data_IF_495358296022
#
_entry.id   IF_495358296022
#
_cell.length_a   1.000
_cell.length_b   1.000
_cell.length_c   1.000
_cell.angle_alpha   90.00
_cell.angle_beta   90.00
_cell.angle_gamma   90.00
#
_symmetry.space_group_name_H-M   'P 1'
#
loop_
_entity.id
_entity.type
_entity.pdbx_description
1 polymer ?
#
# COMPACT_ATOMS: atom_id res chain seq x y z
N UNK A 1 3.31 5.02 6.99
CA UNK A 1 2.25 3.85 6.91
C UNK A 1 2.45 2.55 7.78
N UNK A 2 1.17 1.99 7.49
CA UNK A 2 1.08 0.44 8.20
C UNK A 2 1.53 -0.56 6.99
N UNK A 3 2.70 -0.73 6.64
CA UNK A 3 2.71 -1.73 5.56
C UNK A 3 2.54 -3.12 6.03
N UNK A 4 2.44 -3.43 7.40
CA UNK A 4 2.20 -4.76 8.18
C UNK A 4 0.78 -5.26 7.35
N UNK A 5 -0.05 -4.23 7.64
CA UNK A 5 -1.41 -4.48 7.45
C UNK A 5 -1.55 -4.78 6.11
N UNK A 6 -1.19 -3.81 4.68
CA UNK A 6 -1.11 -3.98 3.71
C UNK A 6 -0.64 -5.06 3.29
N UNK A 7 0.54 -5.78 3.59
CA UNK A 7 1.25 -6.70 3.34
C UNK A 7 0.19 -7.73 3.34
N UNK A 8 -0.54 -7.82 5.05
CA UNK A 8 -1.59 -9.27 5.36
C UNK A 8 -2.59 -8.96 4.05
N UNK A 9 -3.00 -7.84 3.74
CA UNK A 9 -4.08 -8.29 2.80
C UNK A 9 -3.92 -8.49 1.55
N UNK A 10 -2.66 -8.54 1.10
CA UNK A 10 -1.55 -8.50 -0.16
C UNK A 10 -1.88 -10.56 0.29
N UNK A 11 -1.77 -10.92 1.18
CA UNK A 11 -1.28 -12.30 1.10
C UNK A 11 -2.53 -13.03 1.32
N UNK A 12 -3.54 -12.41 1.96
CA UNK A 12 -4.90 -13.14 1.93
C UNK A 12 -5.64 -13.13 0.62
N UNK A 13 -4.97 -12.08 -0.10
CA UNK A 13 -5.75 -12.29 -1.56
C UNK A 13 -4.50 -12.88 -2.53
N UNK A 14 -3.83 -13.32 -2.20
CA UNK A 14 -2.97 -14.19 -2.79
C UNK A 14 -1.79 -13.28 -3.87
N UNK A 15 -1.92 -12.19 -3.79
CA UNK A 15 -0.57 -10.85 -4.08
C UNK A 15 0.61 -11.28 -3.26
N UNK A 16 1.52 -10.88 -4.32
CA UNK A 16 2.84 -10.63 -3.79
C UNK A 16 3.38 -9.06 -4.19
N UNK A 17 4.24 -8.60 -4.11
CA UNK A 17 4.62 -7.06 -3.57
C UNK A 17 5.16 -7.03 -5.53
N UNK A 18 5.86 -8.09 -6.50
CA UNK A 18 5.29 -8.29 -7.91
C UNK A 18 4.00 -8.05 -8.63
N UNK A 19 3.42 -8.57 -7.90
CA UNK A 19 2.32 -8.77 -8.67
C UNK A 19 1.14 -7.29 -8.46
N UNK A 20 1.20 -6.56 -7.25
CA UNK A 20 1.05 -5.47 -7.07
C UNK A 20 0.98 -4.38 -7.75
N UNK A 21 2.26 -4.31 -7.99
CA UNK A 21 3.56 -3.66 -8.60
C UNK A 21 3.20 -3.40 -10.20
N UNK A 22 2.98 -4.72 -10.36
CA UNK A 22 2.26 -4.80 -11.81
C UNK A 22 0.78 -4.21 -12.17
N UNK A 23 0.15 -4.66 -11.46
CA UNK A 23 -0.51 -4.13 -11.45
C UNK A 23 -1.20 -2.16 -10.53
N UNK A 24 -0.39 -1.69 -10.35
CA UNK A 24 0.09 -0.30 -10.51
C UNK A 24 0.69 0.29 -11.60
N UNK A 25 1.20 -0.69 -12.17
CA UNK A 25 1.87 0.31 -13.51
C UNK A 25 3.17 0.65 -13.43
N UNK A 26 3.85 0.05 -12.10
CA UNK A 26 4.94 0.23 -11.78
C UNK A 26 6.00 -0.36 -11.05
N UNK A 27 7.48 -0.10 -11.36
CA UNK A 27 8.54 -0.76 -11.36
C UNK A 27 8.31 -1.72 -9.45
N UNK A 28 9.20 -3.17 -9.55
CA UNK A 28 9.04 -3.77 -8.13
C UNK A 28 9.44 -3.06 -7.31
N UNK A 29 10.85 -2.43 -7.79
CA UNK A 29 11.58 -1.35 -6.84
C UNK A 29 10.90 -0.18 -6.22
N UNK A 30 10.12 0.22 -7.52
CA UNK A 30 9.51 1.64 -6.79
C UNK A 30 8.40 1.27 -5.64
N UNK A 31 7.59 0.25 -5.92
CA UNK A 31 7.05 -0.57 -5.06
C UNK A 31 6.95 -0.27 -3.39
N UNK A 32 8.31 -1.22 -3.68
CA UNK A 32 8.96 -1.36 -2.52
C UNK A 32 9.53 -0.55 -1.26
N UNK A 33 10.15 0.78 -2.86
CA UNK A 33 10.12 1.97 -2.20
C UNK A 33 9.28 2.63 -1.23
N UNK A 34 8.26 2.44 -1.98
CA UNK A 34 6.73 3.31 -1.77
C UNK A 34 6.39 2.66 -0.50
N UNK A 35 6.63 1.49 -0.09
CA UNK A 35 5.88 0.47 0.74
C UNK A 35 6.72 1.31 2.00
N UNK A 36 8.02 1.02 2.09
CA UNK A 36 8.95 1.19 3.05
C UNK A 36 9.63 2.66 3.32
N UNK A 37 8.56 3.91 2.25
CA UNK A 37 8.92 4.93 2.88
C UNK A 37 10.08 5.66 2.57
N UNK A 38 11.12 4.51 1.66
CA UNK A 38 12.16 4.88 1.52
C UNK A 38 12.58 6.26 1.04
N UNK A 39 13.31 7.12 1.46
CA UNK A 39 13.73 8.78 1.16
C UNK A 39 12.02 9.26 0.58
N UNK A 40 11.48 9.21 1.59
CA UNK A 40 9.77 10.49 1.54
C UNK A 40 9.20 9.13 0.48
N UNK A 41 9.54 8.09 -0.52
CA UNK A 41 8.52 7.63 -0.72
C UNK A 41 7.35 7.40 -0.28
N UNK A 42 6.24 8.16 -1.20
CA UNK A 42 4.34 7.59 -0.88
C UNK A 42 3.66 6.87 -2.03
N UNK A 43 3.24 6.55 -1.65
CA UNK A 43 2.11 5.93 -2.68
C UNK A 43 1.16 7.32 -3.30
N UNK A 44 0.94 7.27 -4.74
CA UNK A 44 0.17 8.58 -4.64
C UNK A 44 -1.47 8.15 -4.24
N UNK A 45 -2.12 8.94 -4.23
CA UNK A 45 -3.53 9.04 -4.00
C UNK A 45 -4.30 8.75 -5.00
N UNK A 46 -3.87 8.50 -6.65
CA UNK A 46 -4.25 7.21 -7.53
C UNK A 46 -4.14 5.76 -6.99
N UNK A 47 -2.62 5.69 -6.72
CA UNK A 47 -2.58 4.51 -6.42
C UNK A 47 -2.93 3.89 -4.79
N UNK A 48 -3.26 4.69 -3.96
CA UNK A 48 -4.26 4.22 -3.08
C UNK A 48 -5.50 3.82 -3.57
N UNK A 49 -6.09 5.06 -4.10
CA UNK A 49 -7.51 4.38 -4.64
C UNK A 49 -7.20 3.00 -5.69
N UNK A 50 -6.44 2.82 -6.55
CA UNK A 50 -6.56 1.83 -6.82
C UNK A 50 -6.16 0.17 -6.15
N UNK A 51 -5.87 0.39 -5.06
CA UNK A 51 -5.54 -0.39 -3.69
C UNK A 51 -6.55 -0.43 -3.09
N UNK A 52 -7.25 0.60 -3.34
CA UNK A 52 -8.71 0.34 -2.32
C UNK A 52 -9.63 -0.22 -3.30
N UNK A 53 -9.84 -0.13 -4.34
CA UNK A 53 -10.69 -0.97 -5.28
C UNK A 53 -10.16 -2.23 -5.32
N UNK A 54 -9.33 -2.62 -5.17
CA UNK A 54 -8.68 -4.15 -5.91
C UNK A 54 -9.25 -4.92 -5.07
N UNK A 55 -8.99 -4.54 -3.60
CA UNK A 55 -8.94 -5.16 -2.20
C UNK A 55 -10.94 -4.93 -1.45
N UNK A 56 -10.93 -3.64 -2.38
CA UNK A 56 -12.39 -3.54 -1.83
C UNK A 56 -12.49 -3.26 -0.10
N UNK A 57 -11.49 -2.08 -0.39
CA UNK A 57 -11.46 -1.84 1.46
C UNK A 57 -12.28 -0.66 1.85
N UNK A 58 -12.12 -0.35 3.15
CA UNK A 58 -13.15 0.86 3.25
C UNK A 58 -12.71 1.67 3.49
N UNK A 59 -12.83 2.66 3.64
CA UNK A 59 -12.61 4.29 4.24
C UNK A 59 -11.51 4.24 5.18
N UNK A 60 -12.27 3.96 6.19
CA UNK A 60 -10.97 3.50 7.62
C UNK A 60 -9.95 2.22 7.31
N UNK A 61 -10.24 1.37 6.47
CA UNK A 61 -9.14 0.49 6.47
C UNK A 61 -8.17 1.17 5.02
N UNK A 62 -8.62 2.33 4.49
CA UNK A 62 -7.33 3.37 3.78
C UNK A 62 -6.73 3.73 4.58
N UNK A 63 -7.61 4.55 5.74
CA UNK A 63 -6.68 5.33 6.46
C UNK A 63 -5.98 4.53 7.72
N UNK A 64 -6.30 3.31 8.03
CA UNK A 64 -5.39 2.29 9.20
C UNK A 64 -4.10 2.13 8.24
N UNK A 65 -4.08 1.99 7.01
CA UNK A 65 -3.00 1.49 6.58
C UNK A 65 -1.77 2.78 5.40
N UNK A 66 -2.50 3.54 4.73
CA UNK A 66 -2.01 4.47 4.65
C UNK A 66 -1.52 6.11 4.97
N UNK A 67 -2.49 6.58 6.15
CA UNK A 67 -2.48 7.17 6.77
C UNK A 67 -2.40 7.17 8.53
N UNK A 68 -1.60 5.87 8.62
CA UNK A 68 -1.44 6.02 9.98
C UNK A 68 -0.09 6.37 10.64
N UNK A 69 -0.80 7.76 11.19
CA UNK A 69 1.05 8.19 11.30
C UNK A 69 0.45 7.99 12.95
N UNK A 70 1.99 6.94 13.03
CA UNK A 70 1.78 6.73 14.30
C UNK A 70 2.50 7.79 15.33
N UNK A 71 1.35 8.42 15.68
CA UNK A 71 1.34 9.62 16.54
C UNK A 71 2.69 9.11 17.35
N UNK A 72 3.93 8.93 17.54
CA UNK A 72 4.09 8.63 18.77
C UNK A 72 4.31 9.48 19.34
N UNK A 73 3.61 9.99 19.63
CA UNK A 73 3.98 10.88 20.27
C UNK A 73 3.60 10.62 21.06
#
# INVERSE_FOLDING_TARGET
>A
MNKLKLESIMKLNGDTGTSLALFLGIARSTFSAKLNETNGAEFSQKEILAIKEKYNLTADEVVAIFFDHKVSC
#
